data_IF_104372456549
#
_entry.id   IF_104372456549
#
_cell.length_a   1.000
_cell.length_b   1.000
_cell.length_c   1.000
_cell.angle_alpha   90.00
_cell.angle_beta   90.00
_cell.angle_gamma   90.00
#
_symmetry.space_group_name_H-M   'P 1'
#
loop_
_entity.id
_entity.type
_entity.pdbx_description
1 polymer ?
#
# COMPACT_ATOMS: atom_id res chain seq x y z
N UNK A 1 54.93 40.85 2.64
CA UNK A 1 53.96 39.79 3.23
C UNK A 1 54.81 38.43 2.87
N UNK A 2 54.48 37.54 4.05
CA UNK A 2 55.90 36.30 3.72
C UNK A 2 55.23 35.69 3.14
N UNK A 3 56.11 34.22 2.50
CA UNK A 3 55.50 33.54 1.48
C UNK A 3 54.65 32.38 1.86
N UNK A 4 54.58 32.19 3.48
CA UNK A 4 54.60 31.33 3.92
C UNK A 4 52.55 31.98 4.63
N UNK A 5 52.38 32.77 4.66
CA UNK A 5 51.08 33.85 5.15
C UNK A 5 50.57 33.51 3.88
N UNK A 6 51.02 33.97 2.77
CA UNK A 6 50.14 33.72 1.35
C UNK A 6 49.58 32.48 0.69
N UNK A 7 50.64 31.18 1.39
CA UNK A 7 50.26 30.25 0.73
C UNK A 7 48.87 29.53 2.12
N UNK A 8 49.14 29.77 2.98
CA UNK A 8 48.17 29.72 4.24
C UNK A 8 46.67 30.41 3.67
N UNK A 9 46.42 31.59 3.19
CA UNK A 9 45.44 32.39 2.72
C UNK A 9 44.83 31.88 1.58
N UNK A 10 45.59 31.11 0.79
CA UNK A 10 45.26 30.65 -0.62
C UNK A 10 44.67 29.24 -0.49
N UNK A 11 44.83 28.12 0.80
CA UNK A 11 44.56 27.12 1.20
C UNK A 11 43.45 27.38 1.93
N UNK A 12 42.88 28.45 2.78
CA UNK A 12 41.90 29.04 3.85
C UNK A 12 40.61 29.36 2.56
N UNK A 13 40.82 30.23 1.88
CA UNK A 13 40.51 30.32 0.40
C UNK A 13 39.78 29.01 0.01
N UNK A 14 40.43 28.31 -0.40
CA UNK A 14 40.15 26.87 -1.09
C UNK A 14 39.41 26.07 -0.55
N UNK A 15 39.59 25.88 0.67
CA UNK A 15 38.98 25.03 1.89
C UNK A 15 37.74 25.74 2.21
N UNK A 16 37.26 27.15 2.39
CA UNK A 16 36.15 28.06 1.92
C UNK A 16 35.22 27.79 0.89
N UNK A 17 35.92 27.93 -0.29
CA UNK A 17 35.62 27.43 -1.40
C UNK A 17 34.54 26.15 -1.90
N UNK A 18 35.78 25.18 -1.34
CA UNK A 18 35.09 23.57 -0.98
C UNK A 18 34.31 23.39 -0.55
N UNK A 19 33.74 23.89 0.79
CA UNK A 19 32.54 24.09 1.72
C UNK A 19 31.42 24.49 1.26
N UNK A 20 31.69 26.12 0.60
CA UNK A 20 30.42 26.66 0.01
C UNK A 20 29.76 25.77 -0.55
N UNK A 21 30.94 25.48 -1.64
CA UNK A 21 30.40 24.38 -3.23
C UNK A 21 29.46 23.28 -2.63
N UNK A 22 29.89 22.40 -2.00
CA UNK A 22 29.51 21.03 -0.70
C UNK A 22 28.08 21.69 0.11
N UNK A 23 27.93 22.90 0.09
CA UNK A 23 26.81 23.43 0.83
C UNK A 23 26.01 23.75 0.13
N UNK A 24 26.05 24.19 -1.05
CA UNK A 24 25.55 24.45 -2.54
C UNK A 24 24.99 23.27 -3.11
N UNK A 25 25.61 21.99 -3.47
CA UNK A 25 25.42 20.62 -3.54
C UNK A 25 24.49 19.98 -2.56
N UNK A 26 24.74 20.19 -1.43
CA UNK A 26 23.87 19.38 -0.61
C UNK A 26 22.11 20.58 -0.58
N UNK A 27 22.41 21.86 -0.35
CA UNK A 27 21.01 22.42 -0.68
C UNK A 27 20.28 22.49 -2.03
N UNK A 28 21.06 22.25 -2.83
CA UNK A 28 20.44 21.85 -4.31
C UNK A 28 20.25 20.20 -4.38
N UNK A 29 20.45 19.19 -3.55
CA UNK A 29 19.89 18.23 -3.17
C UNK A 29 18.85 18.29 -2.66
N UNK A 30 18.71 18.67 -1.48
CA UNK A 30 17.18 19.11 -0.44
C UNK A 30 16.28 19.60 -1.64
N UNK A 31 16.56 20.59 -2.39
CA UNK A 31 15.98 21.64 -3.57
C UNK A 31 15.06 20.53 -4.19
N UNK A 32 15.71 19.83 -4.83
CA UNK A 32 15.23 18.80 -5.99
C UNK A 32 14.70 17.79 -5.55
N UNK A 33 14.87 17.33 -4.09
CA UNK A 33 13.96 15.89 -3.32
C UNK A 33 12.17 17.06 -3.42
N UNK A 34 12.39 18.24 -2.57
CA UNK A 34 11.14 19.31 -2.79
C UNK A 34 10.41 19.42 -3.21
N UNK A 35 10.88 19.35 -4.80
CA UNK A 35 10.37 19.94 -6.05
C UNK A 35 9.54 18.85 -6.42
N UNK A 36 10.46 17.58 -6.70
CA UNK A 36 9.93 16.13 -6.87
C UNK A 36 8.92 15.92 -6.00
N UNK A 37 8.67 16.07 -4.70
CA UNK A 37 7.35 15.77 -4.00
C UNK A 37 6.13 16.54 -4.28
N UNK A 38 6.55 17.87 -4.03
CA UNK A 38 5.38 18.66 -4.77
C UNK A 38 5.21 18.68 -5.39
N UNK A 39 5.68 18.04 -6.63
CA UNK A 39 5.13 17.82 -8.32
C UNK A 39 4.39 16.81 -8.18
N UNK A 40 4.57 15.71 -7.46
CA UNK A 40 3.93 14.73 -7.66
C UNK A 40 2.44 14.78 -6.58
N UNK A 41 2.76 15.58 -5.73
CA UNK A 41 1.24 15.89 -4.73
C UNK A 41 0.37 16.67 -5.77
N UNK A 42 1.09 17.55 -6.11
CA UNK A 42 0.34 18.27 -7.19
C UNK A 42 -0.70 17.38 -8.03
N UNK A 43 0.26 16.63 -8.97
CA UNK A 43 -0.27 15.78 -9.66
C UNK A 43 -1.54 14.61 -9.44
N UNK A 44 -1.47 14.08 -7.93
CA UNK A 44 -2.08 13.34 -7.74
C UNK A 44 -3.21 13.83 -6.77
N UNK A 45 -3.34 15.19 -5.93
CA UNK A 45 -4.51 16.26 -5.14
C UNK A 45 -4.90 17.31 -5.95
N UNK A 46 -3.90 17.70 -6.74
CA UNK A 46 -4.81 19.08 -7.65
C UNK A 46 -4.52 20.48 -6.90
N UNK A 47 -3.81 20.55 -5.50
CA UNK A 47 -3.69 21.31 -4.91
C UNK A 47 -2.17 21.23 -4.44
N UNK A 48 -1.63 22.90 -3.81
CA UNK A 48 -0.37 22.31 -2.89
C UNK A 48 -0.13 21.40 -1.51
N UNK A 49 0.60 20.82 -1.05
CA UNK A 49 1.09 20.38 0.12
C UNK A 49 0.46 21.29 1.31
N UNK A 50 -0.29 21.31 2.35
CA UNK A 50 -0.55 22.26 3.05
C UNK A 50 0.51 21.50 4.24
N UNK A 51 1.12 22.79 5.13
CA UNK A 51 2.65 22.48 6.36
C UNK A 51 1.55 23.09 7.36
N UNK A 52 1.20 22.42 8.49
CA UNK A 52 1.23 22.93 9.63
C UNK A 52 2.16 23.54 10.22
N UNK A 53 2.15 24.92 11.01
CA UNK A 53 3.05 25.23 11.87
C UNK A 53 3.66 24.62 13.24
N UNK A 54 2.91 23.80 13.66
CA UNK A 54 3.17 23.01 14.97
C UNK A 54 3.94 21.82 14.17
N UNK A 55 3.83 21.01 13.21
CA UNK A 55 4.71 19.83 13.08
C UNK A 55 5.68 20.29 11.66
N UNK A 56 5.82 21.31 11.43
CA UNK A 56 6.88 21.35 9.66
C UNK A 56 7.46 20.96 9.56
N UNK A 57 8.59 20.53 10.68
CA UNK A 57 9.65 19.40 10.55
C UNK A 57 9.68 18.02 9.84
N UNK A 58 8.00 17.38 11.07
CA UNK A 58 7.75 16.39 10.02
C UNK A 58 6.88 16.54 8.86
N UNK A 59 6.47 17.24 8.75
CA UNK A 59 5.50 17.50 7.67
C UNK A 59 6.25 17.32 6.39
N UNK A 60 7.42 18.37 6.66
CA UNK A 60 8.02 17.95 5.41
C UNK A 60 8.92 16.71 5.50
N UNK A 61 9.79 16.42 6.22
CA UNK A 61 9.94 14.59 5.87
C UNK A 61 9.09 14.08 5.52
N UNK A 62 8.10 13.96 5.61
CA UNK A 62 6.76 13.13 5.29
C UNK A 62 6.38 13.55 3.86
N UNK A 63 6.27 14.82 3.40
CA UNK A 63 5.96 15.03 1.99
C UNK A 63 6.84 14.80 1.33
N UNK A 64 8.37 15.17 1.85
CA UNK A 64 9.55 14.45 0.65
C UNK A 64 10.14 13.41 0.06
N UNK A 65 9.91 12.36 1.37
CA UNK A 65 9.85 11.16 1.87
C UNK A 65 9.23 10.22 0.73
N UNK A 66 7.40 10.82 1.17
CA UNK A 66 5.96 9.91 0.55
C UNK A 66 6.25 10.28 -1.50
N UNK A 67 6.17 11.49 -1.44
CA UNK A 67 5.90 12.57 -2.17
C UNK A 67 7.23 12.56 -3.17
N UNK A 68 8.64 12.58 -2.83
CA UNK A 68 9.66 13.30 -3.56
C UNK A 68 10.24 11.81 -3.52
N UNK A 69 10.74 10.48 -3.13
CA UNK A 69 11.65 9.27 -3.36
C UNK A 69 10.48 8.01 -3.27
N UNK A 70 9.58 7.97 -2.49
CA UNK A 70 8.26 6.46 -2.42
C UNK A 70 7.80 6.26 -3.80
N UNK A 71 7.65 7.68 -4.21
CA UNK A 71 6.48 7.48 -5.24
C UNK A 71 7.48 7.52 -6.54
N UNK A 72 8.44 7.33 -6.56
CA UNK A 72 9.29 8.15 -7.40
C UNK A 72 10.19 6.94 -7.79
N UNK A 73 9.63 5.45 -6.93
CA UNK A 73 10.52 4.18 -6.84
C UNK A 73 9.86 3.25 -7.52
N UNK A 74 10.65 2.86 -8.78
CA UNK A 74 9.64 1.49 -9.30
C UNK A 74 9.05 2.33 -10.65
N UNK A 75 8.20 1.10 -11.01
CA UNK A 75 7.10 1.16 -12.08
C UNK A 75 5.58 1.20 -11.97
N UNK A 76 5.51 0.82 -10.53
CA UNK A 76 4.09 0.38 -10.22
C UNK A 76 3.24 1.60 -10.57
N UNK A 77 2.09 1.69 -11.44
CA UNK A 77 1.00 3.02 -11.72
C UNK A 77 0.63 3.64 -10.29
N UNK A 78 0.52 4.98 -10.69
CA UNK A 78 -0.29 6.03 -9.70
C UNK A 78 -1.66 4.77 -8.88
N UNK A 79 -2.57 4.66 -9.81
CA UNK A 79 -3.73 4.06 -9.31
C UNK A 79 -3.43 3.01 -8.74
N UNK A 80 -2.72 1.94 -9.03
CA UNK A 80 -2.61 0.89 -8.31
C UNK A 80 -1.47 0.85 -6.64
N UNK A 81 -0.22 2.00 -6.86
CA UNK A 81 -0.16 2.51 -5.37
C UNK A 81 -1.00 2.93 -4.52
N UNK A 82 -1.96 3.80 -5.22
CA UNK A 82 -3.05 4.56 -4.20
C UNK A 82 -3.96 3.32 -3.75
N UNK A 83 -4.30 2.58 -4.53
CA UNK A 83 -4.77 0.94 -3.83
C UNK A 83 -4.37 0.29 -2.96
N UNK A 84 -2.94 0.30 -2.93
CA UNK A 84 -1.80 -0.18 -2.24
C UNK A 84 -1.69 0.39 -0.67
N UNK A 85 -1.89 1.48 -0.76
CA UNK A 85 -2.01 2.56 0.55
C UNK A 85 -3.10 2.66 0.96
N UNK A 86 -4.26 2.54 0.58
CA UNK A 86 -5.71 2.20 1.25
C UNK A 86 -5.72 1.26 2.04
N UNK A 87 -5.52 0.36 1.40
CA UNK A 87 -5.42 -1.23 1.83
C UNK A 87 -4.33 -1.06 3.52
N UNK A 88 -3.45 -0.88 3.13
CA UNK A 88 -2.49 -0.57 4.11
C UNK A 88 -2.62 0.43 5.43
N UNK A 89 -3.20 1.81 5.12
CA UNK A 89 -3.96 2.83 5.78
C UNK A 89 -5.17 2.07 6.69
N UNK A 90 -6.12 0.86 5.92
CA UNK A 90 -6.99 0.55 6.52
C UNK A 90 -6.62 -0.54 7.38
N UNK A 91 -5.99 -1.48 7.18
CA UNK A 91 -5.08 -2.17 7.90
C UNK A 91 -4.80 -2.32 9.45
N UNK A 92 -3.69 -1.14 9.04
CA UNK A 92 -3.19 -0.30 10.20
C UNK A 92 -3.91 0.91 11.13
N UNK A 93 -5.03 1.29 10.76
CA UNK A 93 -6.21 1.86 11.36
C UNK A 93 -6.11 3.66 10.88
N UNK A 94 -5.46 4.34 9.94
CA UNK A 94 -4.88 5.29 9.47
C UNK A 94 -5.54 5.91 8.83
N UNK A 95 -7.21 5.82 9.68
CA UNK A 95 -8.26 6.65 9.57
C UNK A 95 -8.10 8.03 8.43
N UNK A 96 -7.27 8.78 9.40
CA UNK A 96 -7.26 10.12 9.04
C UNK A 96 -6.78 10.41 7.88
N UNK A 97 -5.88 9.39 6.81
CA UNK A 97 -5.69 9.85 5.50
C UNK A 97 -6.16 9.00 4.51
N UNK A 98 -6.87 8.61 4.92
CA UNK A 98 -7.50 7.52 4.22
C UNK A 98 -8.72 8.68 3.24
N UNK A 99 -9.39 9.39 3.32
CA UNK A 99 -10.03 10.62 2.17
C UNK A 99 -8.91 11.16 1.46
N UNK A 100 -7.90 11.63 1.88
CA UNK A 100 -7.01 12.43 0.75
C UNK A 100 -6.08 10.98 -0.09
N UNK A 101 -6.25 9.91 0.00
CA UNK A 101 -5.88 8.71 -1.04
C UNK A 101 -7.20 8.20 -1.70
N UNK A 102 -8.28 7.98 -1.10
CA UNK A 102 -9.43 8.02 -2.13
C UNK A 102 -9.37 8.78 -2.95
N UNK A 103 -9.47 10.10 -2.75
CA UNK A 103 -9.19 11.24 -3.71
C UNK A 103 -7.68 11.70 -4.61
N UNK A 104 -6.78 10.80 -3.76
CA UNK A 104 -5.48 10.70 -5.25
C UNK A 104 -6.08 9.89 -5.68
N UNK A 105 -6.22 8.38 -5.31
CA UNK A 105 -7.09 7.39 -5.82
C UNK A 105 -7.71 7.29 -7.37
N UNK A 106 -8.83 8.26 -7.34
CA UNK A 106 -9.79 8.56 -8.53
C UNK A 106 -9.12 9.69 -9.35
N UNK A 107 -7.96 10.71 -8.96
CA UNK A 107 -7.45 11.39 -9.57
C UNK A 107 -6.67 10.50 -10.82
N UNK A 108 -6.00 9.60 -9.72
CA UNK A 108 -5.05 8.43 -10.47
C UNK A 108 -5.35 7.71 -11.64
N UNK A 109 -7.20 7.90 -11.85
CA UNK A 109 -7.75 7.15 -12.79
C UNK A 109 -8.51 5.83 -11.88
N UNK A 110 -8.65 5.72 -10.75
CA UNK A 110 -9.24 4.57 -9.95
C UNK A 110 -10.66 4.89 -9.86
N UNK A 111 -11.73 3.93 -10.45
CA UNK A 111 -12.97 3.73 -10.43
C UNK A 111 -13.86 3.42 -9.11
N UNK A 112 -14.51 4.35 -8.24
CA UNK A 112 -15.31 4.07 -7.11
C UNK A 112 -15.46 2.92 -6.88
N UNK A 113 -15.50 1.76 -8.17
CA UNK A 113 -15.71 0.54 -7.64
C UNK A 113 -14.61 -0.36 -7.35
N UNK A 114 -13.84 0.37 -7.71
CA UNK A 114 -12.23 -0.64 -7.77
C UNK A 114 -11.66 -0.29 -5.80
N UNK A 115 -11.92 0.81 -5.47
CA UNK A 115 -11.27 1.76 -4.36
C UNK A 115 -12.38 1.02 -3.43
N UNK A 116 -13.78 0.57 -3.58
CA UNK A 116 -14.42 0.50 -2.78
C UNK A 116 -14.17 -1.26 -2.51
N UNK A 117 -13.96 -1.87 -3.47
CA UNK A 117 -13.57 -3.33 -3.85
C UNK A 117 -12.05 -3.63 -2.92
N UNK A 118 -11.21 -2.57 -2.85
CA UNK A 118 -10.14 -2.87 -2.29
C UNK A 118 -10.01 -2.84 -0.51
N UNK A 119 -11.39 -1.54 -0.79
CA UNK A 119 -11.96 -1.88 0.79
C UNK A 119 -12.44 -2.75 1.86
N UNK A 120 -13.58 -3.40 0.91
CA UNK A 120 -14.37 -4.58 1.24
C UNK A 120 -13.02 -6.28 1.47
N UNK A 121 -12.30 -5.95 0.43
CA UNK A 121 -11.14 -7.21 0.51
C UNK A 121 -10.15 -6.94 1.77
N UNK A 122 -10.43 -6.12 2.45
CA UNK A 122 -9.81 -5.85 4.10
C UNK A 122 -10.50 -6.77 5.09
N UNK A 123 -11.74 -7.10 4.82
CA UNK A 123 -12.62 -7.32 6.06
C UNK A 123 -12.63 -8.68 6.22
N UNK A 124 -12.11 -9.49 5.47
CA UNK A 124 -11.18 -10.89 5.95
C UNK A 124 -10.40 -11.33 6.91
N UNK A 125 -9.44 -10.09 6.41
CA UNK A 125 -8.07 -10.23 6.97
C UNK A 125 -7.94 -9.02 8.36
N UNK A 126 -8.82 -7.68 8.06
CA UNK A 126 -8.30 -6.67 9.13
C UNK A 126 -9.63 -6.85 10.24
N UNK A 127 -10.67 -7.28 9.79
CA UNK A 127 -11.88 -7.44 10.28
C UNK A 127 -12.82 -5.78 10.50
N UNK A 128 -14.12 -6.70 10.22
CA UNK A 128 -14.99 -5.51 9.62
C UNK A 128 -14.63 -4.15 10.22
N UNK A 129 -14.78 -3.73 11.44
CA UNK A 129 -14.50 -2.68 12.31
C UNK A 129 -13.88 -1.42 11.80
N UNK A 130 -12.54 -1.86 10.73
CA UNK A 130 -12.05 -0.85 10.27
C UNK A 130 -12.40 -0.69 9.08
N UNK A 131 -12.92 -1.52 8.05
CA UNK A 131 -13.55 -1.71 6.69
C UNK A 131 -14.54 -0.40 6.71
N UNK A 132 -15.23 -0.33 7.72
CA UNK A 132 -16.38 0.62 8.28
C UNK A 132 -15.72 1.45 8.16
N UNK A 133 -14.86 1.88 9.05
CA UNK A 133 -14.31 3.13 9.73
C UNK A 133 -13.58 3.72 8.01
N UNK A 134 -13.45 3.11 7.30
CA UNK A 134 -12.18 3.69 6.02
C UNK A 134 -13.49 4.05 5.53
N UNK A 135 -14.58 3.34 5.00
CA UNK A 135 -15.74 3.33 3.61
C UNK A 135 -16.44 4.52 4.67
N UNK A 136 -16.12 4.66 5.94
CA UNK A 136 -17.14 6.32 6.22
C UNK A 136 -16.12 7.25 5.33
N UNK A 137 -14.69 7.69 5.57
CA UNK A 137 -14.28 8.47 4.95
C UNK A 137 -14.43 8.53 3.51
N UNK A 138 -14.08 7.49 2.82
CA UNK A 138 -14.24 7.16 1.26
C UNK A 138 -16.08 7.65 0.70
N UNK A 139 -17.02 7.30 1.57
CA UNK A 139 -18.15 7.65 1.03
C UNK A 139 -18.28 9.29 0.91
N UNK A 140 -17.85 10.00 2.43
CA UNK A 140 -17.71 11.14 2.38
C UNK A 140 -16.67 12.19 0.83
N UNK A 141 -15.80 11.27 0.45
CA UNK A 141 -15.26 12.07 -0.85
C UNK A 141 -15.73 11.62 -2.13
N UNK A 142 -16.77 10.33 -2.19
CA UNK A 142 -17.51 10.32 -3.22
C UNK A 142 -18.52 11.12 -3.20
N UNK A 143 -19.06 11.45 -2.43
CA UNK A 143 -20.26 12.30 -2.20
C UNK A 143 -19.91 13.74 -2.75
N UNK A 144 -18.63 14.20 -2.08
CA UNK A 144 -18.21 15.50 -2.25
C UNK A 144 -17.91 15.41 -4.06
N UNK A 145 -17.39 14.39 -4.68
CA UNK A 145 -17.47 14.38 -6.20
C UNK A 145 -18.50 14.07 -6.54
N UNK A 146 -19.49 14.09 -5.91
CA UNK A 146 -21.02 13.81 -6.81
C UNK A 146 -20.96 12.30 -7.50
N UNK A 147 -20.46 11.43 -7.04
CA UNK A 147 -20.34 10.08 -6.86
C UNK A 147 -21.47 9.39 -6.52
N UNK A 148 -22.68 9.14 -7.15
CA UNK A 148 -23.78 8.55 -6.80
C UNK A 148 -23.53 6.97 -6.16
N UNK A 149 -24.09 7.08 -4.82
CA UNK A 149 -24.10 5.96 -4.47
C UNK A 149 -26.13 5.65 -3.92
N UNK A 150 -25.99 4.09 -3.82
CA UNK A 150 -25.23 3.46 -3.42
C UNK A 150 -24.31 2.89 -4.82
N UNK A 151 -23.23 2.29 -4.89
CA UNK A 151 -22.65 1.69 -6.57
C UNK A 151 -23.39 0.11 -6.64
N UNK A 152 -23.13 0.08 -8.34
CA UNK A 152 -23.81 -0.91 -8.54
C UNK A 152 -23.04 -2.57 -7.89
N UNK A 153 -23.97 -3.51 -7.17
CA UNK A 153 -22.94 -5.08 -6.42
C UNK A 153 -22.10 -5.07 -7.39
N UNK A 154 -21.14 -5.43 -7.15
CA UNK A 154 -19.86 -6.56 -7.66
C UNK A 154 -19.75 -7.60 -7.40
N UNK A 155 -20.97 -8.31 -6.24
CA UNK A 155 -21.42 -10.16 -6.13
C UNK A 155 -21.94 -11.42 -7.23
N UNK A 156 -21.12 -12.22 -7.58
CA UNK A 156 -21.41 -12.58 -8.26
C UNK A 156 -22.15 -14.48 -7.72
N UNK A 157 -21.65 -14.66 -6.21
CA UNK A 157 -22.41 -15.86 -5.98
C UNK A 157 -23.56 -15.51 -5.35
N UNK A 158 -24.36 -16.50 -4.87
CA UNK A 158 -25.48 -16.63 -4.02
C UNK A 158 -25.56 -17.53 -2.72
N UNK A 159 -26.36 -17.50 -1.76
CA UNK A 159 -26.00 -18.10 -0.47
C UNK A 159 -25.79 -19.99 -0.71
N UNK A 160 -26.38 -20.33 -1.95
CA UNK A 160 -26.11 -21.79 -2.22
C UNK A 160 -24.65 -21.51 -2.90
N UNK A 161 -23.83 -20.92 -3.74
CA UNK A 161 -23.43 -21.35 -4.24
C UNK A 161 -21.86 -20.53 -3.40
N UNK A 162 -21.72 -19.56 -2.90
CA UNK A 162 -19.77 -19.14 -2.42
C UNK A 162 -19.45 -19.58 -1.79
N UNK A 163 -19.69 -20.80 -1.18
CA UNK A 163 -19.06 -22.04 -0.75
C UNK A 163 -18.60 -22.60 -1.88
N UNK A 164 -19.05 -23.47 -2.53
CA UNK A 164 -18.14 -24.10 -3.75
C UNK A 164 -17.31 -23.33 -4.43
N UNK A 165 -17.87 -22.40 -5.05
CA UNK A 165 -16.92 -20.97 -5.91
C UNK A 165 -15.63 -20.55 -4.90
N UNK A 166 -16.14 -20.12 -3.80
CA UNK A 166 -14.86 -19.47 -2.87
C UNK A 166 -13.91 -21.03 -2.98
N UNK A 167 -14.33 -22.52 -2.13
CA UNK A 167 -13.18 -23.63 -2.16
C UNK A 167 -12.89 -23.57 -3.56
N UNK A 168 -13.56 -23.07 -5.04
CA UNK A 168 -12.97 -23.49 -6.32
C UNK A 168 -11.48 -22.57 -6.39
N UNK A 169 -11.64 -20.93 -5.75
CA UNK A 169 -10.63 -19.84 -6.20
C UNK A 169 -9.78 -20.19 -5.23
N UNK A 170 -9.65 -20.75 -4.23
CA UNK A 170 -8.95 -20.80 -3.32
C UNK A 170 -8.08 -22.40 -3.17
N UNK A 171 -8.43 -23.37 -4.26
CA UNK A 171 -7.62 -24.61 -4.07
C UNK A 171 -6.92 -23.90 -5.69
N UNK A 172 -7.52 -23.04 -6.89
CA UNK A 172 -6.54 -22.84 -7.04
C UNK A 172 -5.76 -21.86 -7.37
N UNK A 173 -5.52 -20.44 -6.50
CA UNK A 173 -4.36 -20.17 -6.07
C UNK A 173 -3.42 -20.47 -5.07
N UNK A 174 -3.84 -21.79 -4.10
CA UNK A 174 -3.06 -22.05 -3.32
C UNK A 174 -2.76 -23.75 -3.19
N UNK A 175 -3.34 -24.31 -3.82
CA UNK A 175 -3.27 -25.98 -4.47
C UNK A 175 -4.12 -27.06 -3.32
N UNK A 176 -3.63 -28.18 -3.72
CA UNK A 176 -4.60 -28.84 -2.70
C UNK A 176 -4.15 -28.82 -1.28
N UNK A 177 -3.16 -28.44 -0.98
CA UNK A 177 -2.98 -28.09 0.64
C UNK A 177 -4.40 -27.67 0.75
N UNK A 178 -5.46 -26.87 0.74
CA UNK A 178 -6.46 -26.63 1.11
C UNK A 178 -7.62 -27.52 1.02
N UNK A 179 -7.45 -28.70 0.23
CA UNK A 179 -8.41 -29.50 0.44
C UNK A 179 -8.28 -30.49 1.15
N UNK A 180 -6.60 -30.78 1.74
CA UNK A 180 -6.17 -31.55 2.72
C UNK A 180 -6.03 -30.74 3.99
N UNK A 181 -6.15 -29.44 4.33
CA UNK A 181 -6.82 -28.49 5.88
C UNK A 181 -8.63 -28.95 5.96
N UNK A 182 -9.30 -29.11 4.61
CA UNK A 182 -10.17 -29.10 5.27
C UNK A 182 -10.88 -30.65 5.59
N UNK A 183 -10.19 -31.61 4.88
CA UNK A 183 -10.15 -33.00 5.05
C UNK A 183 -9.98 -33.43 6.67
N UNK A 184 -8.48 -32.93 6.98
CA UNK A 184 -7.96 -32.99 8.06
C UNK A 184 -8.14 -32.36 9.30
N UNK A 185 -9.23 -31.29 9.02
CA UNK A 185 -9.44 -30.01 10.54
C UNK A 185 -10.14 -30.69 11.29
N UNK A 186 -9.91 -30.31 12.42
CA UNK A 186 -10.45 -31.10 14.01
C UNK A 186 -11.98 -30.89 13.68
N UNK A 187 -12.87 -32.15 14.15
CA UNK A 187 -14.43 -31.34 14.55
C UNK A 187 -14.67 -30.42 14.65
N UNK A 188 -14.18 -29.80 15.99
CA UNK A 188 -14.53 -28.39 16.24
C UNK A 188 -13.89 -27.60 15.72
N UNK A 189 -13.16 -27.39 14.69
CA UNK A 189 -12.65 -26.80 14.12
C UNK A 189 -12.84 -26.62 12.40
N UNK A 190 -13.70 -27.62 12.31
CA UNK A 190 -14.15 -27.69 10.38
C UNK A 190 -14.93 -26.36 9.93
N UNK A 191 -15.92 -25.68 10.55
CA UNK A 191 -16.48 -24.35 10.73
C UNK A 191 -15.64 -23.40 10.34
N UNK A 192 -14.48 -23.22 10.54
CA UNK A 192 -13.49 -21.74 10.75
C UNK A 192 -12.64 -22.30 9.34
N UNK A 193 -12.48 -23.87 8.69
CA UNK A 193 -12.35 -23.55 7.56
C UNK A 193 -13.31 -23.59 6.38
N UNK A 194 -14.72 -23.89 6.73
CA UNK A 194 -15.76 -23.60 5.83
C UNK A 194 -15.86 -22.42 5.81
N UNK A 195 -15.98 -21.45 6.83
CA UNK A 195 -16.38 -19.89 6.76
C UNK A 195 -15.47 -18.89 5.91
N UNK A 196 -13.88 -20.01 5.82
CA UNK A 196 -12.35 -19.01 5.28
C UNK A 196 -13.02 -19.50 3.69
N UNK A 197 -13.36 -20.36 3.35
CA UNK A 197 -14.00 -20.85 1.91
C UNK A 197 -14.87 -19.87 1.54
N UNK A 198 -16.11 -19.83 2.45
CA UNK A 198 -17.62 -19.22 2.21
C UNK A 198 -17.15 -18.21 2.34
N UNK A 199 -16.91 -17.41 3.54
CA UNK A 199 -17.15 -15.71 3.69
C UNK A 199 -15.46 -14.97 2.69
N UNK A 200 -14.44 -15.25 2.99
CA UNK A 200 -12.88 -15.21 2.54
C UNK A 200 -13.31 -15.08 0.81
N UNK A 201 -13.05 -16.14 0.65
CA UNK A 201 -13.31 -16.67 -0.89
C UNK A 201 -14.77 -16.53 -1.67
N UNK A 202 -15.30 -16.94 -0.86
CA UNK A 202 -17.02 -16.63 -1.88
C UNK A 202 -17.90 -15.37 -2.22
N UNK A 203 -17.53 -14.46 -0.77
CA UNK A 203 -18.10 -13.49 -0.69
C UNK A 203 -17.12 -12.21 -1.32
N UNK A 204 -16.11 -12.62 -1.66
CA UNK A 204 -15.14 -11.16 -1.71
C UNK A 204 -14.02 -11.95 -2.40
N UNK A 205 -13.17 -12.88 -3.07
CA UNK A 205 -12.50 -13.27 -3.83
C UNK A 205 -13.48 -13.19 -5.31
N UNK A 206 -14.43 -14.01 -5.19
CA UNK A 206 -15.15 -14.04 -6.59
C UNK A 206 -15.79 -12.43 -6.69
N UNK A 207 -15.92 -11.46 -6.36
CA UNK A 207 -16.53 -10.35 -7.15
C UNK A 207 -15.60 -9.79 -7.89
N UNK A 208 -16.90 -8.99 -8.79
CA UNK A 208 -15.76 -8.18 -9.52
C UNK A 208 -15.00 -6.98 -8.98
N UNK A 209 -15.17 -6.12 -9.97
CA UNK A 209 -14.56 -4.80 -10.00
C UNK A 209 -12.55 -4.62 -9.71
N UNK A 210 -12.04 -6.27 -9.43
CA UNK A 210 -10.42 -6.02 -9.16
C UNK A 210 -10.22 -7.30 -9.78
N UNK A 211 -9.13 -7.74 -10.62
CA UNK A 211 -8.66 -8.42 -11.08
C UNK A 211 -8.08 -9.69 -10.12
N UNK A 212 -8.09 -10.68 -9.83
CA UNK A 212 -7.36 -11.72 -9.05
C UNK A 212 -5.46 -11.31 -8.64
N UNK A 213 -5.21 -10.73 -9.94
CA UNK A 213 -3.58 -10.33 -9.57
C UNK A 213 -3.93 -9.14 -8.31
N UNK A 214 -4.89 -8.08 -8.81
CA UNK A 214 -4.67 -7.44 -8.09
C UNK A 214 -4.84 -7.41 -6.17
N UNK A 215 -5.95 -8.39 -6.23
CA UNK A 215 -6.62 -8.85 -4.53
C UNK A 215 -5.64 -9.51 -3.97
N UNK A 216 -4.88 -10.41 -4.55
CA UNK A 216 -3.90 -11.26 -4.24
C UNK A 216 -2.52 -10.36 -3.75
N UNK A 217 -1.99 -9.15 -4.53
CA UNK A 217 -1.35 -8.00 -4.19
C UNK A 217 -1.99 -7.24 -2.69
N UNK A 218 -2.81 -6.85 -3.10
CA UNK A 218 -3.40 -6.26 -1.86
C UNK A 218 -3.58 -6.86 -0.60
N UNK A 219 -4.32 -7.84 -0.50
CA UNK A 219 -4.85 -8.32 0.44
C UNK A 219 -3.01 -9.32 1.11
N UNK A 220 -1.87 -8.94 0.23
CA UNK A 220 -0.23 -9.24 0.81
C UNK A 220 -0.07 -8.10 1.82
N UNK A 221 -0.59 -7.10 1.59
CA UNK A 221 -0.44 -5.62 1.56
C UNK A 221 -1.13 -5.49 3.21
N UNK A 222 -1.84 -5.95 3.19
CA UNK A 222 -3.10 -5.93 4.05
C UNK A 222 -2.40 -7.09 5.64
N UNK A 223 -1.92 -7.80 4.83
CA UNK A 223 -1.41 -8.78 6.03
C UNK A 223 -0.34 -8.39 6.58
N UNK A 224 0.77 -7.80 5.72
CA UNK A 224 1.98 -7.41 6.41
C UNK A 224 1.66 -5.83 6.64
N UNK A 225 0.82 -5.45 6.76
CA UNK A 225 0.16 -3.94 7.83
C UNK A 225 -0.04 -3.93 8.64
N UNK A 226 -0.81 -5.72 9.25
CA UNK A 226 -1.14 -5.83 10.52
C UNK A 226 -0.71 -6.11 11.27
N UNK A 227 1.03 -6.63 10.63
CA UNK A 227 2.18 -7.39 11.61
C UNK A 227 1.97 -8.61 12.28
N UNK A 228 3.06 -9.69 12.22
CA UNK A 228 2.63 -10.93 13.27
C UNK A 228 1.61 -11.84 12.50
N UNK A 229 1.37 -11.83 11.56
CA UNK A 229 0.92 -13.29 10.37
C UNK A 229 1.67 -13.57 9.74
N UNK A 230 3.42 -13.69 9.87
CA UNK A 230 4.41 -14.42 9.26
C UNK A 230 3.91 -15.32 8.03
N UNK A 231 3.38 -16.17 8.61
CA UNK A 231 2.61 -17.47 7.96
C UNK A 231 1.41 -17.57 6.88
N UNK A 232 0.92 -16.18 7.13
CA UNK A 232 -0.20 -15.78 6.12
C UNK A 232 0.75 -15.16 5.12
N UNK A 233 1.22 -14.02 5.59
CA UNK A 233 1.95 -13.52 4.70
C UNK A 233 3.04 -14.33 3.72
N UNK A 234 3.54 -15.47 3.85
CA UNK A 234 3.89 -16.21 3.15
C UNK A 234 3.33 -17.13 2.58
N UNK A 235 2.10 -17.54 2.86
CA UNK A 235 1.01 -18.10 2.45
C UNK A 235 0.51 -16.97 0.88
N UNK A 236 0.34 -15.60 1.43
CA UNK A 236 0.16 -14.99 0.38
C UNK A 236 1.21 -14.56 -1.04
N UNK A 237 2.22 -14.66 -0.09
CA UNK A 237 3.53 -14.51 -1.35
C UNK A 237 3.59 -14.95 -2.36
N UNK A 238 2.93 -16.66 -2.15
CA UNK A 238 3.12 -17.79 -2.71
C UNK A 238 1.93 -17.87 -4.07
N UNK A 239 0.50 -17.31 -3.36
CA UNK A 239 -0.48 -16.78 -4.24
C UNK A 239 -0.10 -15.97 -5.12
N UNK A 240 0.53 -14.51 -4.76
CA UNK A 240 0.87 -13.62 -5.95
C UNK A 240 1.83 -14.28 -6.86
N UNK A 241 2.72 -14.91 -6.20
CA UNK A 241 3.62 -15.38 -7.58
C UNK A 241 2.91 -16.79 -8.49
N UNK A 242 1.77 -17.39 -7.88
CA UNK A 242 0.32 -18.11 -8.49
C UNK A 242 -0.25 -17.81 -9.49
N UNK A 243 -0.81 -16.49 -9.18
CA UNK A 243 -1.53 -15.62 -9.92
C UNK A 243 -1.09 -14.72 -10.51
N UNK A 244 0.57 -14.67 -10.89
CA UNK A 244 1.42 -14.18 -12.12
C UNK A 244 1.47 -12.66 -11.61
N UNK A 245 1.82 -12.06 -10.52
CA UNK A 245 2.79 -11.08 -10.00
C UNK A 245 4.18 -11.54 -9.95
N UNK A 246 5.28 -10.65 -9.69
CA UNK A 246 7.05 -11.36 -9.52
C UNK A 246 7.13 -10.26 -8.20
N UNK A 247 8.23 -10.92 -7.48
CA UNK A 247 8.78 -10.29 -6.81
C UNK A 247 9.29 -8.87 -6.68
N UNK A 248 9.90 -8.55 -7.72
CA UNK A 248 10.04 -7.15 -8.32
C UNK A 248 8.60 -6.28 -7.72
N UNK A 249 7.71 -6.42 -7.95
CA UNK A 249 6.39 -6.32 -7.94
C UNK A 249 5.46 -5.98 -6.64
N UNK A 250 6.10 -7.15 -6.09
CA UNK A 250 6.16 -7.40 -4.52
C UNK A 250 6.45 -6.20 -3.60
N UNK A 251 8.09 -6.29 -3.91
CA UNK A 251 9.23 -5.21 -3.57
C UNK A 251 8.82 -3.87 -3.73
N UNK A 252 7.93 -3.26 -4.87
CA UNK A 252 7.56 -2.18 -5.11
C UNK A 252 6.65 -2.37 -4.10
N UNK A 253 5.61 -2.73 -4.14
CA UNK A 253 3.93 -2.51 -3.36
C UNK A 253 4.76 -2.70 -2.06
N UNK A 254 5.87 -3.20 -1.19
CA UNK A 254 6.07 -3.07 0.12
C UNK A 254 6.77 -1.73 0.43
N UNK A 255 7.54 -1.17 -0.60
CA UNK A 255 8.48 -0.31 -0.83
C UNK A 255 7.37 1.14 -0.34
N UNK A 256 6.06 1.09 -1.54
CA UNK A 256 4.96 1.65 -1.35
C UNK A 256 4.49 2.13 0.56
N UNK A 257 4.72 1.03 1.38
CA UNK A 257 3.98 0.68 2.21
C UNK A 257 5.03 1.83 3.21
N UNK A 258 6.35 1.84 3.25
CA UNK A 258 7.48 2.14 4.10
C UNK A 258 6.64 3.42 4.84
N UNK A 259 5.83 4.23 4.44
CA UNK A 259 5.54 5.18 5.83
C UNK A 259 4.48 5.38 6.36
N UNK A 260 3.90 4.30 5.60
CA UNK A 260 2.26 4.03 6.39
C UNK A 260 2.63 2.50 7.73
N UNK A 261 3.66 1.87 7.66
CA UNK A 261 3.32 0.92 8.64
C UNK A 261 5.31 0.70 9.21
N UNK A 262 5.59 1.28 8.34
CA UNK A 262 7.21 1.82 9.30
C UNK A 262 8.28 0.07 8.60
N UNK A 263 9.61 0.64 8.76
CA UNK A 263 10.33 -0.19 8.45
C UNK A 263 10.89 -1.72 8.90
N UNK A 264 10.32 -2.03 10.15
CA UNK A 264 10.09 -3.37 10.69
C UNK A 264 9.06 -4.57 10.04
N UNK A 265 7.88 -3.55 9.58
CA UNK A 265 6.68 -4.58 8.89
C UNK A 265 7.39 -5.05 7.25
N UNK A 266 8.00 -3.87 7.06
CA UNK A 266 8.15 -3.52 5.52
C UNK A 266 10.06 -4.40 5.73
N UNK A 267 10.61 -4.73 6.35
CA UNK A 267 11.97 -5.82 5.58
C UNK A 267 11.53 -7.25 6.44
N UNK A 268 10.51 -7.38 7.60
CA UNK A 268 10.06 -8.47 7.54
C UNK A 268 9.41 -9.41 5.89
N UNK A 269 8.31 -8.13 5.62
CA UNK A 269 7.46 -8.48 4.18
C UNK A 269 9.05 -8.63 3.20
N UNK A 270 10.52 -7.98 3.19
CA UNK A 270 11.20 -8.36 2.19
C UNK A 270 11.44 -9.71 2.48
N UNK A 271 12.14 -10.14 3.96
CA UNK A 271 12.66 -11.50 4.21
C UNK A 271 11.73 -12.61 3.50
N UNK A 272 10.14 -12.82 3.64
CA UNK A 272 9.74 -13.29 3.10
C UNK A 272 9.39 -13.29 1.70
N UNK A 273 9.22 -12.10 1.17
CA UNK A 273 9.32 -12.49 -1.02
C UNK A 273 10.75 -12.79 -0.83
N UNK A 274 12.04 -12.78 -0.17
CA UNK A 274 13.02 -13.39 -0.67
C UNK A 274 13.24 -14.68 -0.45
N UNK A 275 12.47 -15.17 -0.08
CA UNK A 275 12.20 -16.72 1.25
C UNK A 275 10.94 -17.90 0.38
N UNK A 276 10.33 -16.89 -0.17
CA UNK A 276 9.33 -17.98 -1.17
C UNK A 276 9.69 -18.03 -2.35
N UNK A 277 9.26 -19.10 -3.16
CA UNK A 277 9.67 -20.02 -4.34
C UNK A 277 8.34 -20.14 -5.25
#
# INVERSE_FOLDING_TARGET
MNKKYLIILIFTILFIFSCMKNKQNSLNMVGERTMKANEKYRELLKRDFAISKEDEDLQNIFNNFVYGEVYNHGSLEPKLRELITLVSLTASQGNSMIAEHVEAALNAGASAIEIKEALYQCAPYAGFPRVFAALEEANKVFKDKNIKLPLPSQATVSEDTRFEKGLEIQTNTFGQRILDAHANAPENQKHIQNYLSSMCFGDFYTREGLDMKTRELLTFIMIISLGGQEAQATGHARGNLSVGNDKDTLIEAVTQCIPYIGYPRVLNAISIINNVK
#
